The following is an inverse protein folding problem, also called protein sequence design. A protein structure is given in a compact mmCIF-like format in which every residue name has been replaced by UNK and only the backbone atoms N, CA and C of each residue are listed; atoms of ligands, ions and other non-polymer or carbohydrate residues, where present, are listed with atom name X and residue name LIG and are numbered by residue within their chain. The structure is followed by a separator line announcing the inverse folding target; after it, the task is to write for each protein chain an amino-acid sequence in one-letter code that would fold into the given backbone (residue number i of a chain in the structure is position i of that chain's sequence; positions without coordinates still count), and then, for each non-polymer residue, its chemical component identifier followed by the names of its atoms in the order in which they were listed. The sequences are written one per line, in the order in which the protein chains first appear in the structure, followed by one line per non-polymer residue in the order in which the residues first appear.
data_IF_308714697993
#
_entry.id   IF_308714697993
#
_cell.length_a   1.000
_cell.length_b   1.000
_cell.length_c   1.000
_cell.angle_alpha   90.00
_cell.angle_beta   90.00
_cell.angle_gamma   90.00
#
_symmetry.space_group_name_H-M   'P 1'
#
loop_
_entity.id
_entity.type
_entity.pdbx_description
1 polymer ?
#
# COMPACT_ATOMS: atom_id res chain seq x y z
N UNK A 1 45.84 -6.34 23.79
CA UNK A 1 44.97 -6.53 24.49
C UNK A 1 43.71 -6.32 23.73
N UNK A 2 42.60 -6.95 23.63
CA UNK A 2 41.76 -7.03 22.59
C UNK A 2 41.22 -6.16 22.13
N UNK A 3 40.20 -5.63 21.43
CA UNK A 3 39.26 -5.09 21.36
C UNK A 3 37.73 -6.27 20.65
N UNK A 4 37.73 -6.93 21.74
CA UNK A 4 36.44 -7.71 21.93
C UNK A 4 35.34 -7.08 22.83
N UNK A 5 34.66 -6.46 21.81
CA UNK A 5 33.27 -6.47 22.19
C UNK A 5 32.46 -5.68 21.31
N UNK A 6 31.73 -6.34 20.19
CA UNK A 6 30.89 -5.60 19.35
C UNK A 6 30.35 -7.31 18.72
N UNK A 7 29.52 -8.43 19.24
CA UNK A 7 29.08 -9.54 18.47
C UNK A 7 27.50 -9.70 18.34
N UNK A 8 27.14 -8.88 19.84
CA UNK A 8 25.38 -8.71 19.94
C UNK A 8 24.78 -8.03 18.57
N UNK A 9 25.26 -6.61 18.64
CA UNK A 9 24.19 -5.73 18.38
C UNK A 9 24.23 -5.78 16.35
N UNK A 10 25.62 -6.83 15.91
CA UNK A 10 25.73 -7.74 14.72
C UNK A 10 24.53 -8.33 14.34
N UNK A 11 24.37 -9.34 15.15
CA UNK A 11 23.37 -10.32 14.49
C UNK A 11 21.82 -10.32 14.26
N UNK A 12 21.99 -9.12 15.56
CA UNK A 12 20.02 -8.76 15.42
C UNK A 12 19.89 -7.68 14.15
N UNK A 13 21.01 -6.92 13.97
CA UNK A 13 20.86 -5.63 12.78
C UNK A 13 20.51 -6.94 11.52
N UNK A 14 21.75 -7.94 11.47
CA UNK A 14 21.59 -8.75 10.54
C UNK A 14 20.05 -9.71 10.13
N UNK A 15 19.82 -9.49 11.24
CA UNK A 15 18.27 -11.03 11.46
C UNK A 15 17.09 -9.30 10.41
N UNK A 16 17.79 -8.22 11.29
CA UNK A 16 16.35 -7.06 10.71
C UNK A 16 16.63 -7.28 9.43
N UNK A 17 17.83 -6.64 8.53
CA UNK A 17 18.12 -6.70 7.16
C UNK A 17 17.32 -7.95 6.88
N UNK A 18 17.86 -8.96 7.08
CA UNK A 18 17.30 -10.34 6.11
C UNK A 18 15.64 -10.19 6.18
N UNK A 19 15.37 -10.22 7.14
CA UNK A 19 14.02 -9.27 7.41
C UNK A 19 13.06 -8.58 6.16
N UNK A 20 13.73 -7.44 5.93
CA UNK A 20 13.27 -6.45 5.44
C UNK A 20 13.78 -6.88 3.74
N UNK A 21 14.63 -7.73 3.46
CA UNK A 21 15.39 -8.00 2.13
C UNK A 21 14.47 -9.14 1.64
N UNK A 22 13.25 -9.61 2.66
CA UNK A 22 12.49 -10.57 1.94
C UNK A 22 11.54 -9.88 0.84
N UNK A 23 10.54 -8.95 1.77
CA UNK A 23 9.92 -7.88 1.64
C UNK A 23 10.21 -7.08 0.04
N UNK A 24 11.31 -6.27 0.48
CA UNK A 24 12.38 -6.04 -0.63
C UNK A 24 12.49 -6.48 -2.08
N UNK A 25 12.27 -7.81 -1.97
CA UNK A 25 12.93 -8.64 -3.31
C UNK A 25 11.31 -9.15 -3.84
N UNK A 26 10.63 -9.48 -3.09
CA UNK A 26 9.36 -9.71 -3.15
C UNK A 26 8.69 -8.29 -4.05
N UNK A 27 8.95 -7.54 -3.85
CA UNK A 27 8.17 -5.94 -4.41
C UNK A 27 8.68 -5.38 -5.48
N UNK A 28 10.00 -6.47 -5.91
CA UNK A 28 10.73 -5.63 -6.98
C UNK A 28 10.19 -6.58 -8.02
N UNK A 29 9.44 -7.83 -7.78
CA UNK A 29 8.92 -8.28 -8.77
C UNK A 29 7.16 -8.07 -8.91
N UNK A 30 7.72 -7.08 -8.69
CA UNK A 30 5.82 -6.27 -9.26
C UNK A 30 5.59 -5.48 -10.48
N UNK A 31 4.77 -5.55 -11.16
CA UNK A 31 4.52 -5.49 -12.52
C UNK A 31 5.44 -3.29 -12.28
N UNK A 32 6.22 -3.13 -13.26
CA UNK A 32 6.50 -1.67 -13.05
C UNK A 32 5.58 -0.44 -13.26
N UNK A 33 4.82 -0.75 -13.90
CA UNK A 33 3.71 0.19 -14.04
C UNK A 33 2.27 -0.10 -13.58
N UNK A 34 1.96 -0.88 -12.71
CA UNK A 34 0.79 -1.09 -11.56
C UNK A 34 0.77 -0.28 -10.83
N UNK A 35 -0.72 -0.06 -10.74
CA UNK A 35 -0.65 0.73 -9.02
C UNK A 35 -0.31 0.10 -7.55
N UNK A 36 0.13 1.35 -6.92
CA UNK A 36 0.70 0.56 -5.62
C UNK A 36 -0.25 1.51 -5.01
N UNK A 37 -0.40 1.26 -3.75
CA UNK A 37 -0.97 1.87 -2.49
C UNK A 37 -0.06 0.96 -1.53
N UNK A 38 0.98 2.46 -1.01
CA UNK A 38 2.05 1.92 -0.11
C UNK A 38 1.28 2.02 1.36
N UNK A 39 1.19 1.90 2.19
CA UNK A 39 0.98 1.89 3.57
C UNK A 39 2.37 2.13 4.38
N UNK A 40 2.24 3.13 4.91
CA UNK A 40 3.33 3.98 6.05
C UNK A 40 3.52 3.93 7.32
N UNK A 41 4.65 3.24 8.35
CA UNK A 41 4.39 3.89 9.70
C UNK A 41 5.72 4.66 9.67
N UNK A 42 6.37 5.55 9.13
CA UNK A 42 7.61 6.73 8.97
C UNK A 42 8.94 5.90 9.30
N UNK A 43 9.47 4.38 9.09
CA UNK A 43 10.25 3.97 8.84
C UNK A 43 10.31 2.47 7.84
N UNK A 44 11.34 2.39 7.30
CA UNK A 44 12.07 1.43 7.16
C UNK A 44 11.02 1.09 5.84
N UNK A 45 10.16 1.60 5.23
CA UNK A 45 9.49 0.79 4.04
C UNK A 45 10.60 0.27 2.78
N UNK A 46 9.66 -0.93 1.85
CA UNK A 46 10.98 -1.08 0.91
C UNK A 46 10.66 -0.62 -0.22
N UNK A 47 9.67 0.21 -0.96
CA UNK A 47 9.38 1.50 -1.75
C UNK A 47 10.50 2.22 -1.77
N UNK A 48 11.09 2.31 -2.73
CA UNK A 48 11.92 3.45 -3.40
C UNK A 48 11.32 4.76 -3.65
N UNK A 49 9.88 5.11 -3.97
CA UNK A 49 8.75 5.98 -3.87
C UNK A 49 8.33 6.38 -2.77
N UNK A 50 8.52 5.61 -1.63
CA UNK A 50 8.39 6.18 -0.31
C UNK A 50 9.55 6.70 0.24
N UNK A 51 10.92 6.46 -0.21
CA UNK A 51 12.22 7.17 0.22
C UNK A 51 11.82 8.45 -0.14
N UNK A 52 11.47 8.95 -1.77
CA UNK A 52 11.03 9.95 -1.90
C UNK A 52 10.63 10.97 -1.64
N UNK A 53 9.60 10.02 -1.28
CA UNK A 53 8.15 11.04 -0.89
C UNK A 53 8.23 12.06 0.60
N UNK A 54 9.15 10.61 1.34
CA UNK A 54 10.00 11.24 2.85
C UNK A 54 10.22 12.42 2.60
N UNK A 55 11.62 12.19 1.68
CA UNK A 55 12.68 13.18 1.90
C UNK A 55 11.92 14.38 1.13
N UNK A 56 11.33 14.60 0.14
CA UNK A 56 10.53 15.75 -0.43
C UNK A 56 9.30 16.35 0.70
N UNK A 57 8.89 15.60 1.59
CA UNK A 57 8.10 16.07 2.84
C UNK A 57 9.01 17.05 3.63
N UNK A 58 10.19 16.56 3.72
CA UNK A 58 11.34 17.41 5.23
C UNK A 58 12.34 18.47 3.83
N UNK A 59 11.72 18.62 2.81
CA UNK A 59 12.79 19.57 1.41
C UNK A 59 12.45 20.55 1.74
N UNK A 60 11.21 21.52 2.09
CA UNK A 60 10.52 22.41 2.73
C UNK A 60 9.41 22.48 0.61
N UNK A 61 9.89 23.91 0.98
CA UNK A 61 7.70 24.12 0.18
C UNK A 61 8.55 24.47 -1.33
N UNK A 62 9.76 24.76 -1.63
CA UNK A 62 10.70 25.14 -2.84
C UNK A 62 11.45 23.76 -3.61
N UNK A 63 11.85 23.08 -2.89
CA UNK A 63 12.66 22.38 -3.33
C UNK A 63 10.82 20.80 -3.78
N UNK A 64 9.75 21.11 -2.91
CA UNK A 64 8.91 20.50 -3.22
C UNK A 64 8.14 20.75 -4.67
N UNK A 65 7.73 21.76 -4.62
CA UNK A 65 7.76 22.41 -6.09
C UNK A 65 8.38 22.21 -7.64
N UNK A 66 9.50 21.97 -7.32
CA UNK A 66 10.44 21.66 -8.39
C UNK A 66 10.41 20.24 -8.48
N UNK A 67 10.42 19.34 -7.89
CA UNK A 67 10.50 17.94 -7.47
C UNK A 67 8.99 16.89 -7.52
N UNK A 68 7.82 17.42 -7.17
CA UNK A 68 6.47 17.13 -7.91
C UNK A 68 5.98 16.72 -8.92
N UNK A 69 6.55 17.58 -9.90
CA UNK A 69 5.87 17.24 -11.10
C UNK A 69 7.05 16.51 -11.77
N UNK A 70 8.32 16.54 -11.68
CA UNK A 70 9.23 15.39 -11.95
C UNK A 70 8.91 13.59 -11.67
N UNK A 71 8.92 13.77 -10.13
CA UNK A 71 8.13 12.55 -9.44
C UNK A 71 7.41 11.98 -9.89
N UNK A 72 6.07 12.82 -10.18
CA UNK A 72 4.68 12.42 -10.70
C UNK A 72 4.89 11.80 -11.96
N UNK A 73 5.93 12.21 -12.62
CA UNK A 73 5.94 11.55 -14.16
C UNK A 73 6.98 10.30 -13.75
N UNK A 74 7.70 10.48 -12.63
CA UNK A 74 8.53 8.90 -12.72
C UNK A 74 7.60 8.25 -12.01
N UNK A 75 6.90 8.31 -10.94
CA UNK A 75 6.08 7.47 -10.31
C UNK A 75 4.47 7.53 -10.01
N UNK A 76 3.76 7.90 -11.51
CA UNK A 76 2.64 8.43 -11.44
C UNK A 76 1.28 7.63 -10.82
N UNK A 77 1.82 5.87 -10.61
CA UNK A 77 0.70 4.98 -9.93
C UNK A 77 1.09 4.38 -8.88
N UNK A 78 2.16 5.51 -7.60
CA UNK A 78 2.15 5.17 -6.44
C UNK A 78 1.67 6.15 -5.62
N UNK A 79 1.34 5.56 -4.75
CA UNK A 79 0.37 6.26 -3.68
C UNK A 79 0.94 5.92 -2.40
N UNK A 80 0.99 6.92 -1.50
CA UNK A 80 1.58 6.39 0.08
C UNK A 80 0.21 7.15 0.95
N UNK A 81 -0.12 5.67 1.68
CA UNK A 81 -0.87 6.14 2.65
C UNK A 81 -0.17 6.13 4.04
N UNK A 82 -0.71 7.13 4.79
CA UNK A 82 -0.13 7.39 6.39
C UNK A 82 -0.86 6.37 7.48
N UNK A 83 -0.70 5.68 8.13
CA UNK A 83 -1.35 4.88 9.08
C UNK A 83 -1.63 5.46 10.18
N UNK A 84 -1.25 6.47 10.54
CA UNK A 84 -1.21 7.14 11.99
C UNK A 84 -2.31 8.13 11.38
N UNK A 85 -2.80 8.66 10.39
CA UNK A 85 -3.61 10.47 10.04
C UNK A 85 -4.36 10.11 8.83
N UNK A 86 -4.53 8.69 8.41
CA UNK A 86 -5.02 8.49 7.49
C UNK A 86 -5.11 9.23 6.09
N UNK A 87 -4.07 9.77 5.91
CA UNK A 87 -4.13 10.18 4.66
C UNK A 87 -3.26 9.92 4.00
N UNK A 88 -3.47 9.99 2.20
CA UNK A 88 -3.02 9.66 0.98
C UNK A 88 -2.13 10.96 0.39
N UNK A 89 -0.69 10.60 0.53
CA UNK A 89 -0.47 11.81 -0.12
C UNK A 89 0.22 10.40 -1.58
N UNK A 90 0.44 11.46 -3.46
CA UNK A 90 0.76 11.50 -4.46
C UNK A 90 1.58 12.00 -4.81
N UNK A 91 2.43 11.73 -5.83
CA UNK A 91 3.08 13.47 -6.21
C UNK A 91 2.30 13.32 -7.23
N UNK A 92 1.45 12.80 -8.58
CA UNK A 92 1.23 12.74 -10.11
C UNK A 92 -0.36 13.07 -9.34
N UNK A 93 -1.19 12.41 -10.27
CA UNK A 93 -2.23 13.09 -10.03
C UNK A 93 -3.09 11.85 -8.62
N UNK A 94 -4.64 12.37 -8.48
CA UNK A 94 -5.20 11.55 -6.95
C UNK A 94 -5.47 10.13 -7.87
N UNK A 95 -5.45 9.01 -7.04
CA UNK A 95 -6.02 7.59 -7.12
C UNK A 95 -7.72 8.34 -7.56
N UNK A 96 -7.84 7.56 -8.72
CA UNK A 96 -9.22 7.41 -9.29
C UNK A 96 -10.10 6.15 -9.26
N UNK A 97 -10.97 5.55 -8.37
CA UNK A 97 -11.74 4.72 -8.53
C UNK A 97 -12.91 4.79 -8.91
N UNK A 98 -13.57 4.84 -9.87
CA UNK A 98 -14.73 4.79 -10.47
C UNK A 98 -15.14 3.88 -11.99
N UNK A 99 -15.09 2.27 -11.42
CA UNK A 99 -15.28 1.88 -12.29
C UNK A 99 -14.86 0.20 -11.94
N UNK A 100 -15.50 -0.96 -12.07
CA UNK A 100 -14.56 -2.10 -11.64
C UNK A 100 -13.66 -2.63 -13.16
N UNK A 101 -12.88 -3.32 -12.24
CA UNK A 101 -11.72 -3.83 -13.63
C UNK A 101 -10.00 -3.10 -12.95
N UNK A 102 -10.89 -2.21 -12.08
CA UNK A 102 -9.23 -1.87 -11.90
C UNK A 102 -8.53 -2.48 -10.96
N UNK A 103 -7.14 -2.80 -11.09
CA UNK A 103 -6.29 -3.61 -10.13
C UNK A 103 -5.30 -3.32 -9.59
N UNK A 104 -4.29 -3.06 -8.45
CA UNK A 104 -3.29 -2.33 -7.79
C UNK A 104 -2.97 -3.51 -7.05
N UNK A 105 -1.90 -2.65 -6.42
CA UNK A 105 -1.17 -3.66 -5.31
C UNK A 105 -1.13 -2.69 -4.23
N UNK A 106 -1.93 -3.66 -3.03
CA UNK A 106 -1.49 -3.09 -1.66
C UNK A 106 -0.84 -3.52 -1.01
N UNK A 107 0.43 -2.68 -0.48
CA UNK A 107 1.69 -3.01 0.22
C UNK A 107 0.92 -2.61 2.21
N UNK A 108 1.09 -3.42 2.74
CA UNK A 108 1.06 -2.47 4.29
C UNK A 108 2.40 -3.24 4.92
N UNK A 109 2.45 -2.03 6.08
CA UNK A 109 3.95 -2.79 6.81
C UNK A 109 3.47 -3.33 7.96
N UNK A 110 2.35 -3.74 8.40
CA UNK A 110 1.56 -4.78 8.80
C UNK A 110 0.09 -5.48 8.24
N UNK A 111 -0.31 -6.90 8.57
CA UNK A 111 -0.89 -7.26 7.81
C UNK A 111 -2.31 -6.78 8.53
N UNK A 112 -2.43 -6.36 10.05
CA UNK A 112 -3.72 -5.87 10.20
C UNK A 112 -3.89 -4.52 10.00
N UNK A 113 -3.43 -3.56 9.65
CA UNK A 113 -4.04 -2.04 9.20
C UNK A 113 -4.95 -2.27 7.67
N UNK A 114 -4.91 -3.64 7.09
CA UNK A 114 -5.19 -3.96 5.30
C UNK A 114 -6.95 -3.25 5.11
N UNK A 115 -7.40 -3.63 6.33
CA UNK A 115 -9.08 -3.62 6.66
C UNK A 115 -8.65 -1.89 6.79
N UNK A 116 -7.98 -1.15 7.96
CA UNK A 116 -8.51 0.09 7.81
C UNK A 116 -7.75 0.89 6.69
N UNK A 117 -6.91 0.46 5.59
CA UNK A 117 -6.65 1.23 4.13
C UNK A 117 -7.62 1.21 2.86
N UNK A 118 -8.31 -0.31 3.19
CA UNK A 118 -9.21 -0.60 2.32
C UNK A 118 -10.21 0.40 2.14
N UNK A 119 -11.00 0.25 4.06
CA UNK A 119 -12.45 1.25 4.51
C UNK A 119 -12.10 2.79 4.29
N UNK A 120 -10.72 3.29 4.43
CA UNK A 120 -10.73 4.88 4.21
C UNK A 120 -10.18 4.80 2.47
N UNK A 121 -9.91 4.08 1.89
CA UNK A 121 -10.20 3.84 0.12
C UNK A 121 -12.00 3.75 -0.07
N UNK A 122 -12.33 3.38 0.22
CA UNK A 122 -13.86 2.71 0.25
C UNK A 122 -14.69 4.62 0.43
N UNK A 123 -14.50 5.30 1.30
CA UNK A 123 -14.90 6.98 1.29
C UNK A 123 -14.38 7.42 -0.04
N UNK A 124 -14.04 6.77 -0.96
CA UNK A 124 -13.76 7.85 -2.06
C UNK A 124 -14.00 6.67 -3.61
N UNK A 125 -14.71 6.17 -3.26
CA UNK A 125 -15.34 5.39 -4.64
C UNK A 125 -17.06 5.08 -4.46
N UNK A 126 -17.10 4.86 -5.40
CA UNK A 126 -18.99 4.98 -5.77
C UNK A 126 -19.55 3.45 -4.96
N UNK A 127 -20.45 4.40 -4.64
CA UNK A 127 -20.83 3.13 -3.42
C UNK A 127 -21.33 2.17 -4.27
N UNK A 128 -21.23 1.45 -5.19
CA UNK A 128 -22.02 0.81 -6.12
C UNK A 128 -20.57 -0.33 -6.47
N UNK A 129 -19.55 0.02 -5.68
CA UNK A 129 -18.32 -0.52 -6.12
C UNK A 129 -17.90 -0.94 -4.54
N UNK A 130 -16.94 -2.27 -4.81
CA UNK A 130 -16.36 -2.84 -3.63
C UNK A 130 -14.82 -3.61 -3.98
N UNK A 131 -14.27 -4.31 -3.05
CA UNK A 131 -13.13 -4.78 -3.26
C UNK A 131 -13.07 -6.08 -2.90
N UNK A 132 -12.53 -6.75 -4.27
CA UNK A 132 -11.89 -8.23 -3.83
C UNK A 132 -10.49 -8.17 -3.58
N UNK A 133 -10.19 -8.62 -2.38
CA UNK A 133 -8.14 -9.08 -2.05
C UNK A 133 -8.26 -10.48 -1.95
N UNK A 134 -6.81 -10.30 -2.82
CA UNK A 134 -6.22 -11.52 -2.70
C UNK A 134 -4.68 -11.05 -1.55
N UNK A 135 -3.87 -11.91 -0.85
CA UNK A 135 -2.76 -11.57 -0.37
C UNK A 135 -1.78 -12.41 -1.25
N UNK A 136 -0.51 -12.10 -1.38
CA UNK A 136 -0.05 -12.34 -2.50
C UNK A 136 1.35 -12.64 -1.48
N UNK A 137 1.53 -11.92 -0.79
CA UNK A 137 2.82 -12.04 0.16
C UNK A 137 2.31 -11.85 1.34
N UNK A 138 3.43 -12.77 2.66
CA UNK A 138 3.03 -12.30 3.78
C UNK A 138 4.63 -12.73 4.51
N UNK A 139 5.02 -11.83 5.17
CA UNK A 139 6.67 -11.78 5.81
C UNK A 139 5.88 -12.42 7.62
N UNK A 140 6.38 -13.49 8.06
CA UNK A 140 5.74 -14.20 9.07
C UNK A 140 6.70 -13.51 10.06
N UNK A 141 8.11 -12.82 9.64
CA UNK A 141 8.97 -11.75 10.60
C UNK A 141 9.08 -10.98 11.27
N UNK A 142 8.24 -9.84 10.16
CA UNK A 142 7.52 -8.66 10.18
C UNK A 142 6.12 -8.32 10.01
N UNK A 143 5.92 -9.29 9.48
CA UNK A 143 4.32 -8.82 9.17
C UNK A 143 3.44 -8.09 7.96
N UNK A 144 4.40 -7.43 7.42
CA UNK A 144 4.72 -6.85 6.08
C UNK A 144 3.75 -7.95 5.30
N UNK A 145 2.76 -7.48 4.41
CA UNK A 145 1.61 -7.92 3.74
C UNK A 145 1.74 -7.25 2.05
N UNK A 146 1.54 -7.86 1.32
CA UNK A 146 1.71 -7.52 -0.38
C UNK A 146 0.22 -8.11 -0.53
N UNK A 147 -1.08 -7.29 -1.34
CA UNK A 147 -2.13 -7.68 -1.60
C UNK A 147 -2.36 -7.26 -2.90
N UNK A 148 -2.95 -8.23 -3.79
CA UNK A 148 -3.76 -7.79 -4.90
C UNK A 148 -5.28 -7.29 -4.56
N UNK A 149 -5.28 -6.12 -4.86
CA UNK A 149 -7.01 -5.88 -4.92
C UNK A 149 -7.53 -5.41 -6.24
N UNK A 150 -8.88 -5.88 -6.70
CA UNK A 150 -9.29 -5.73 -7.85
C UNK A 150 -10.80 -4.90 -7.50
N UNK A 151 -10.72 -3.97 -7.82
CA UNK A 151 -12.60 -3.23 -7.67
C UNK A 151 -13.68 -4.24 -8.83
N UNK A 152 -14.33 -4.46 -7.84
CA UNK A 152 -15.52 -5.30 -8.28
C UNK A 152 -16.70 -4.45 -8.25
N UNK A 153 -17.95 -4.65 -8.91
CA UNK A 153 -19.29 -4.49 -8.45
C UNK A 153 -19.70 -4.87 -7.63
N UNK A 154 -20.45 -4.31 -6.46
CA UNK A 154 -20.95 -4.90 -5.18
C UNK A 154 -22.18 -5.59 -5.84
N UNK A 155 -22.59 -7.27 -5.61
CA UNK A 155 -23.58 -8.01 -6.00
C UNK A 155 -24.86 -7.34 -5.23
N UNK A 156 -25.98 -7.05 -6.11
CA UNK A 156 -27.29 -6.72 -5.35
C UNK A 156 -27.70 -7.64 -4.40
N UNK A 157 -27.63 -7.75 -3.27
CA UNK A 157 -28.13 -8.59 -2.27
C UNK A 157 -29.78 -8.64 -2.21
N UNK A 158 -30.74 -8.23 -3.48
CA UNK A 158 -31.72 -7.47 -3.52
C UNK A 158 -32.47 -8.78 -4.53
N UNK A 159 -31.74 -9.58 -5.09
CA UNK A 159 -32.79 -10.87 -6.53
C UNK A 159 -33.56 -12.03 -5.50
N UNK A 160 -33.36 -12.38 -4.53
CA UNK A 160 -33.99 -13.78 -3.78
C UNK A 160 -35.19 -12.94 -3.26
N UNK A 161 -36.12 -11.73 -2.97
CA UNK A 161 -37.26 -11.69 -2.30
C UNK A 161 -38.36 -11.50 -2.75
N UNK A 162 -37.93 -11.39 -4.32
CA UNK A 162 -39.54 -11.79 -5.09
C UNK A 162 -40.09 -12.23 -5.57
N UNK A 163 -39.67 -13.76 -5.29
CA UNK A 163 -40.62 -15.11 -6.12
C UNK A 163 -41.56 -15.83 -4.94
N UNK A 164 -41.76 -15.37 -3.87
CA UNK A 164 -42.87 -15.86 -2.85
C UNK A 164 -43.72 -15.33 -2.70
N UNK A 165 -44.24 -14.38 -3.28
CA UNK A 165 -45.90 -13.98 -3.13
C UNK A 165 -46.45 -13.44 -4.60
N UNK A 166 -47.16 -14.37 -4.85
CA UNK A 166 -48.56 -14.64 -5.68
C UNK A 166 -48.62 -16.27 -5.68
N UNK A 167 -49.16 -17.08 -5.01
CA UNK A 167 -50.31 -17.28 -4.83
C UNK A 167 -50.70 -17.49 -3.26
N UNK A 168 -51.94 -16.90 -3.33
CA UNK A 168 -52.94 -17.72 -2.04
C UNK A 168 -53.84 -16.57 -2.19
#
# INVERSE_FOLDING_TARGET
MQLKKLPSKTRHISISVAQKMETFNFIQTLPKDSIKVIGSRYSGNPYKEYAMMFTGAYAGKYPNKLYKPLLGKLYPNSYLYHVWDHTFHQWGEPLKINKAGLKFYLYSPRTENIDQILNDLKHTMPENLDFNTNQIFFNQENTNSVHIVEIIEKEDSNSELNSNQTDK
#
